data_IF_475222755128
#
_entry.id   IF_475222755128
#
_cell.length_a   1.000
_cell.length_b   1.000
_cell.length_c   1.000
_cell.angle_alpha   90.00
_cell.angle_beta   90.00
_cell.angle_gamma   90.00
#
_symmetry.space_group_name_H-M   'P 1'
#
loop_
_entity.id
_entity.type
_entity.pdbx_description
1 polymer ?
#
# COMPACT_ATOMS: atom_id res chain seq x y z
N UNK A 1 -10.24 -21.89 -5.56
CA UNK A 1 -8.92 -21.95 -5.72
C UNK A 1 -8.43 -20.65 -5.43
N UNK A 2 -7.18 -20.62 -4.74
CA UNK A 2 -6.77 -19.42 -4.22
C UNK A 2 -5.20 -19.91 -5.16
N UNK A 3 -4.59 -18.74 -5.39
CA UNK A 3 -3.55 -18.50 -5.90
C UNK A 3 -2.38 -17.57 -5.27
N UNK A 4 -1.20 -17.82 -4.31
CA UNK A 4 0.03 -17.38 -4.05
C UNK A 4 0.64 -18.14 -4.40
N UNK A 5 1.94 -16.93 -4.63
CA UNK A 5 3.76 -17.55 -4.92
C UNK A 5 4.05 -17.43 -3.77
N UNK A 6 3.94 -17.10 -2.38
CA UNK A 6 4.52 -17.57 -1.17
C UNK A 6 3.39 -17.80 -0.49
N UNK A 7 3.52 -17.66 1.00
CA UNK A 7 3.11 -17.56 2.23
C UNK A 7 2.05 -16.61 2.24
N UNK A 8 0.52 -17.45 2.36
CA UNK A 8 -0.51 -16.61 2.90
C UNK A 8 -0.38 -15.12 3.72
N UNK A 9 -0.71 -14.35 3.62
CA UNK A 9 -0.45 -12.97 4.46
C UNK A 9 -0.19 -11.78 3.91
N UNK A 10 0.40 -11.69 2.51
CA UNK A 10 1.06 -10.84 1.66
C UNK A 10 1.79 -9.99 2.73
N UNK A 11 1.54 -8.38 2.16
CA UNK A 11 2.27 -7.48 2.99
C UNK A 11 1.88 -7.02 4.75
N UNK A 12 0.98 -7.57 4.79
CA UNK A 12 0.60 -7.38 6.50
C UNK A 12 1.70 -8.14 7.51
N UNK A 13 2.14 -9.26 6.90
CA UNK A 13 3.00 -10.35 7.31
C UNK A 13 4.28 -9.24 7.66
N UNK A 14 5.19 -8.18 7.40
CA UNK A 14 5.85 -7.13 7.96
C UNK A 14 5.82 -6.33 8.66
N UNK A 15 4.67 -6.49 9.22
CA UNK A 15 3.89 -5.35 9.79
C UNK A 15 4.24 -5.60 11.36
N UNK A 16 5.21 -5.20 12.37
CA UNK A 16 5.97 -5.31 13.70
C UNK A 16 4.83 -5.36 14.63
N UNK A 17 3.80 -4.36 14.53
CA UNK A 17 2.63 -4.23 15.09
C UNK A 17 1.39 -3.95 14.48
N UNK A 18 0.07 -4.29 15.02
CA UNK A 18 -1.05 -4.44 14.61
C UNK A 18 -1.95 -4.05 15.56
N UNK A 19 -2.80 -2.84 16.01
CA UNK A 19 -3.42 -2.81 16.92
C UNK A 19 -5.11 -2.23 16.52
N UNK A 20 -5.51 -2.13 14.91
CA UNK A 20 -6.39 -1.43 14.60
C UNK A 20 -7.47 -2.90 13.80
N UNK A 21 -6.83 -3.95 14.62
CA UNK A 21 -8.07 -4.62 13.55
C UNK A 21 -9.30 -5.28 14.87
N UNK A 22 -10.47 -5.21 13.88
CA UNK A 22 -11.65 -5.39 15.15
C UNK A 22 -11.52 -6.73 15.78
N UNK A 23 -11.33 -7.21 17.15
CA UNK A 23 -11.05 -8.47 17.72
C UNK A 23 -9.92 -8.71 18.17
N UNK A 24 -8.68 -7.89 17.66
CA UNK A 24 -7.58 -7.84 18.80
C UNK A 24 -7.23 -6.94 19.70
N UNK A 25 -7.01 -7.72 20.80
CA UNK A 25 -7.03 -6.19 21.86
C UNK A 25 -5.92 -6.60 22.28
N UNK A 26 -5.04 -7.29 21.98
CA UNK A 26 -3.61 -6.83 22.41
C UNK A 26 -3.22 -6.68 21.05
N UNK A 27 -1.75 -5.86 21.08
CA UNK A 27 -1.16 -5.16 19.79
C UNK A 27 0.16 -6.68 19.77
N UNK A 28 -0.88 -7.25 18.31
CA UNK A 28 -0.07 -8.29 17.20
C UNK A 28 1.11 -7.82 16.23
N UNK A 29 1.58 -9.06 15.52
CA UNK A 29 2.58 -8.70 14.79
C UNK A 29 1.57 -8.89 13.56
N UNK A 30 1.62 -8.96 11.92
CA UNK A 30 1.06 -9.30 11.04
C UNK A 30 0.96 -10.72 11.10
N UNK A 31 2.38 -11.34 11.45
CA UNK A 31 2.63 -12.54 11.46
C UNK A 31 2.21 -13.10 11.79
N UNK A 32 1.28 -12.96 13.28
CA UNK A 32 0.56 -13.25 14.11
C UNK A 32 -0.70 -13.41 13.85
N UNK A 33 -1.24 -12.10 14.18
CA UNK A 33 -2.70 -12.10 12.94
C UNK A 33 -3.16 -12.89 11.92
N UNK A 34 -1.88 -13.12 10.79
CA UNK A 34 -2.46 -14.01 9.76
C UNK A 34 -2.13 -15.34 9.93
N UNK A 35 -1.56 -15.80 11.13
CA UNK A 35 -1.38 -17.33 11.52
C UNK A 35 -2.04 -17.98 11.33
N UNK A 36 -3.25 -18.36 11.66
CA UNK A 36 -4.82 -18.80 11.64
C UNK A 36 -5.66 -18.47 10.60
N UNK A 37 -5.20 -18.06 9.55
CA UNK A 37 -6.20 -17.54 9.01
C UNK A 37 -6.56 -18.61 7.47
N UNK A 38 -5.38 -18.97 7.25
CA UNK A 38 -5.27 -20.04 6.26
C UNK A 38 -5.86 -21.23 6.77
N UNK A 39 -5.83 -21.75 7.94
CA UNK A 39 -6.49 -22.73 8.34
C UNK A 39 -7.60 -22.70 8.52
N UNK A 40 -8.39 -22.13 8.51
CA UNK A 40 -10.07 -21.72 8.82
C UNK A 40 -10.32 -21.08 7.56
N UNK A 41 -9.83 -20.60 6.06
CA UNK A 41 -10.03 -20.81 5.11
C UNK A 41 -10.16 -22.34 4.60
N UNK A 42 -9.21 -23.12 4.87
CA UNK A 42 -9.04 -24.93 4.52
C UNK A 42 -10.48 -25.44 5.50
N UNK A 43 -10.65 -24.87 6.34
CA UNK A 43 -11.94 -25.56 7.02
C UNK A 43 -13.10 -25.45 6.00
N UNK A 44 -13.33 -24.15 5.41
CA UNK A 44 -14.64 -24.26 4.23
C UNK A 44 -13.90 -24.77 2.98
N UNK A 45 -12.97 -25.64 2.68
CA UNK A 45 -12.60 -26.32 1.70
C UNK A 45 -12.10 -24.79 0.29
N UNK A 46 -11.48 -24.31 0.81
CA UNK A 46 -10.25 -23.08 -0.06
C UNK A 46 -9.05 -24.07 -0.17
N UNK A 47 -9.00 -24.39 -1.54
CA UNK A 47 -7.68 -24.72 -2.12
C UNK A 47 -6.66 -23.85 -2.24
N UNK A 48 -5.35 -23.56 -1.52
CA UNK A 48 -4.40 -23.21 -2.56
C UNK A 48 -3.21 -23.83 -3.49
N UNK A 49 -2.72 -23.05 -4.38
CA UNK A 49 -2.31 -23.15 -5.46
C UNK A 49 -1.41 -22.72 -4.90
N UNK A 50 0.16 -23.14 -4.70
CA UNK A 50 1.44 -22.59 -4.70
C UNK A 50 2.62 -21.67 -6.36
N UNK A 51 1.14 -20.99 -6.70
CA UNK A 51 2.01 -20.56 -8.61
C UNK A 51 1.51 -19.24 -8.41
N UNK A 52 2.36 -18.12 -9.22
CA UNK A 52 2.17 -17.26 -9.66
C UNK A 52 1.43 -17.29 -11.12
N UNK A 53 0.17 -16.48 -10.90
CA UNK A 53 -0.81 -15.87 -12.19
C UNK A 53 0.01 -14.86 -12.91
N UNK A 54 0.10 -15.31 -14.15
CA UNK A 54 1.38 -14.20 -15.73
C UNK A 54 0.07 -13.55 -16.04
N UNK A 55 -0.91 -14.13 -16.36
CA UNK A 55 -2.23 -13.69 -17.19
C UNK A 55 -3.27 -14.29 -16.66
N UNK A 56 -4.90 -13.19 -16.90
CA UNK A 56 -5.99 -13.57 -17.10
C UNK A 56 -6.53 -13.53 -18.52
N UNK A 57 -7.05 -14.32 -18.58
CA UNK A 57 -7.85 -14.05 -19.91
C UNK A 57 -9.84 -14.14 -19.79
N UNK A 58 -10.40 -13.71 -20.92
CA UNK A 58 -11.42 -13.82 -21.09
C UNK A 58 -12.05 -14.59 -22.33
N UNK A 59 -12.75 -15.38 -22.48
CA UNK A 59 -13.58 -15.74 -23.88
C UNK A 59 -14.82 -16.63 -23.07
N UNK A 60 -15.85 -15.82 -24.26
CA UNK A 60 -17.29 -15.98 -23.50
C UNK A 60 -17.27 -15.47 -22.20
N UNK A 61 -17.93 -16.83 -21.33
CA UNK A 61 -18.35 -16.63 -19.84
C UNK A 61 -17.64 -17.20 -19.06
N UNK A 62 -15.92 -17.62 -19.57
CA UNK A 62 -15.25 -18.38 -18.89
C UNK A 62 -14.38 -17.50 -19.10
N UNK A 63 -13.05 -17.60 -17.71
CA UNK A 63 -11.69 -17.04 -17.70
C UNK A 63 -10.33 -18.27 -17.79
N UNK A 64 -9.52 -17.54 -18.40
CA UNK A 64 -8.12 -18.71 -18.18
C UNK A 64 -6.99 -17.63 -17.54
N UNK A 65 -6.77 -18.73 -16.74
CA UNK A 65 -5.58 -18.08 -16.07
C UNK A 65 -4.06 -18.74 -15.75
N UNK A 66 -3.40 -18.14 -16.52
CA UNK A 66 -2.01 -18.91 -16.63
C UNK A 66 -0.87 -18.62 -15.96
N UNK A 67 -0.74 -19.59 -15.14
CA UNK A 67 0.52 -19.42 -14.54
C UNK A 67 1.64 -19.44 -15.23
N UNK A 68 2.64 -18.76 -14.00
CA UNK A 68 4.49 -19.02 -14.55
C UNK A 68 5.31 -19.81 -15.31
N UNK A 69 4.71 -21.25 -14.94
CA UNK A 69 4.94 -22.40 -15.10
C UNK A 69 3.82 -23.18 -16.35
N UNK A 70 3.30 -22.14 -16.88
CA UNK A 70 2.44 -22.21 -17.92
C UNK A 70 1.27 -23.46 -17.91
N UNK A 71 0.88 -23.97 -17.08
CA UNK A 71 -0.02 -24.55 -16.26
C UNK A 71 -1.41 -23.49 -16.73
N UNK A 72 -2.60 -23.69 -17.02
CA UNK A 72 -3.78 -23.42 -17.63
C UNK A 72 -5.44 -23.74 -16.50
N UNK A 73 -6.01 -22.66 -15.84
CA UNK A 73 -6.92 -23.08 -14.96
C UNK A 73 -8.41 -22.23 -15.79
N UNK A 74 -9.68 -22.72 -15.39
CA UNK A 74 -10.78 -22.28 -15.80
C UNK A 74 -11.98 -22.14 -14.80
N UNK A 75 -12.08 -20.93 -14.73
CA UNK A 75 -13.31 -20.40 -14.22
C UNK A 75 -14.39 -19.71 -14.67
N UNK A 76 -15.55 -19.54 -13.80
CA UNK A 76 -16.86 -19.02 -14.30
C UNK A 76 -16.57 -17.04 -13.74
N UNK A 77 -15.72 -17.29 -12.67
CA UNK A 77 -15.05 -15.95 -11.79
C UNK A 77 -14.19 -15.56 -11.44
N UNK A 78 -13.22 -14.63 -11.88
CA UNK A 78 -12.30 -14.48 -10.58
C UNK A 78 -12.51 -13.49 -9.73
N UNK A 79 -11.93 -13.65 -9.08
CA UNK A 79 -11.57 -12.25 -8.05
C UNK A 79 -9.80 -11.59 -7.55
N UNK A 80 -9.50 -11.07 -8.09
CA UNK A 80 -7.71 -9.91 -8.25
C UNK A 80 -7.89 -9.45 -6.78
N UNK A 81 -7.04 -9.81 -6.17
CA UNK A 81 -6.70 -9.37 -4.84
C UNK A 81 -5.02 -9.31 -4.23
N UNK A 82 -4.22 -9.35 -5.95
CA UNK A 82 -3.12 -8.79 -5.55
C UNK A 82 -2.66 -7.64 -4.97
N UNK A 83 -3.12 -6.41 -4.70
CA UNK A 83 -2.73 -5.40 -3.82
C UNK A 83 -2.00 -4.45 -4.65
N UNK A 84 -1.27 -3.81 -3.83
CA UNK A 84 -0.37 -2.68 -4.33
C UNK A 84 0.70 -2.73 -3.37
N UNK A 85 2.11 -2.43 -4.14
CA UNK A 85 3.32 -2.29 -2.61
C UNK A 85 3.76 -0.88 -2.83
N UNK A 86 4.25 -0.41 -1.61
CA UNK A 86 4.54 1.32 -1.81
C UNK A 86 6.13 1.38 -2.21
N UNK A 87 6.20 2.35 -3.31
CA UNK A 87 7.16 2.66 -3.89
C UNK A 87 8.39 3.25 -3.06
N UNK A 88 9.67 2.50 -3.45
CA UNK A 88 10.82 2.64 -2.59
C UNK A 88 11.03 3.99 -3.04
N UNK A 89 11.53 5.34 -2.45
CA UNK A 89 12.57 6.72 -2.78
C UNK A 89 13.70 6.07 -3.37
N UNK A 90 14.32 5.22 -2.94
CA UNK A 90 15.77 4.64 -3.36
C UNK A 90 17.33 5.27 -2.51
N UNK A 91 16.86 6.10 -1.36
CA UNK A 91 17.96 6.64 -0.61
C UNK A 91 18.74 5.78 0.38
N UNK A 92 20.09 6.13 0.31
CA UNK A 92 20.76 5.06 1.19
C UNK A 92 20.06 4.96 2.97
N UNK A 93 19.87 3.61 3.34
CA UNK A 93 19.47 3.71 4.38
C UNK A 93 17.91 3.05 4.93
N UNK A 94 17.32 3.51 3.30
CA UNK A 94 15.89 3.42 3.32
C UNK A 94 15.48 1.69 3.62
N UNK A 95 15.64 1.18 2.85
CA UNK A 95 15.89 -0.43 3.34
C UNK A 95 16.17 -0.95 4.73
N UNK A 96 17.12 -0.22 5.29
CA UNK A 96 17.85 -0.66 6.60
C UNK A 96 17.43 -0.35 7.46
N UNK A 97 16.33 0.38 7.28
CA UNK A 97 15.74 0.79 8.52
C UNK A 97 14.32 1.13 8.49
N UNK A 98 13.83 0.10 7.21
CA UNK A 98 12.30 -0.36 7.38
C UNK A 98 11.86 -0.77 8.26
N UNK A 99 11.16 -0.27 9.06
CA UNK A 99 10.12 -0.88 9.97
C UNK A 99 11.22 -0.68 11.24
N UNK A 100 12.40 0.17 10.95
CA UNK A 100 12.86 0.55 12.78
C UNK A 100 13.10 1.84 12.41
N UNK A 101 12.08 2.57 12.07
CA UNK A 101 12.19 4.11 11.77
C UNK A 101 11.84 4.90 10.49
N UNK A 102 11.74 4.00 9.50
CA UNK A 102 11.17 4.17 8.22
C UNK A 102 9.57 3.48 7.91
N UNK A 103 8.74 3.93 7.30
CA UNK A 103 7.87 4.12 7.17
C UNK A 103 7.03 3.82 6.20
N UNK A 104 5.65 3.80 5.73
CA UNK A 104 4.91 3.82 4.59
C UNK A 104 3.46 3.94 5.09
N UNK A 105 3.78 4.23 5.94
CA UNK A 105 1.81 3.93 6.55
C UNK A 105 2.01 4.72 8.09
N UNK A 106 1.08 6.20 7.64
CA UNK A 106 1.21 6.96 8.96
C UNK A 106 0.26 6.52 10.42
N UNK A 107 -0.70 6.28 10.12
CA UNK A 107 -2.05 5.64 10.49
C UNK A 107 -1.61 4.74 11.39
N UNK A 108 -0.31 3.80 10.98
CA UNK A 108 0.18 2.82 11.68
C UNK A 108 0.67 3.14 12.62
N UNK A 109 2.18 3.68 11.99
CA UNK A 109 3.04 3.62 12.99
C UNK A 109 3.19 5.24 13.51
N UNK A 110 2.72 6.14 13.09
CA UNK A 110 2.54 7.50 13.62
C UNK A 110 1.89 7.74 15.02
N UNK A 111 2.04 7.05 15.70
CA UNK A 111 1.41 6.95 17.12
C UNK A 111 2.76 6.78 18.29
N UNK A 112 3.70 5.73 17.54
CA UNK A 112 4.85 5.83 18.18
C UNK A 112 6.11 6.92 18.38
N UNK A 113 5.29 8.00 17.45
CA UNK A 113 6.35 8.92 17.21
C UNK A 113 5.51 10.68 18.16
N UNK A 114 3.97 10.10 18.54
CA UNK A 114 3.37 11.06 19.79
C UNK A 114 4.40 11.96 20.44
N UNK A 115 4.51 13.35 20.30
CA UNK A 115 5.34 14.42 20.83
C UNK A 115 6.84 14.55 20.14
N UNK A 116 7.55 13.55 19.30
CA UNK A 116 8.71 14.06 18.40
C UNK A 116 8.15 14.31 17.47
N UNK A 117 10.10 14.94 16.79
CA UNK A 117 10.18 15.21 15.42
C UNK A 117 9.67 14.45 14.51
N UNK A 118 9.56 14.14 13.31
CA UNK A 118 9.09 13.63 12.34
C UNK A 118 9.26 13.87 10.56
N UNK A 119 9.82 13.28 9.90
CA UNK A 119 9.79 13.62 8.11
C UNK A 119 9.06 12.79 7.54
N UNK A 120 8.47 13.48 6.32
CA UNK A 120 7.68 12.88 5.69
C UNK A 120 8.17 13.08 4.25
N UNK A 121 8.36 12.05 3.15
CA UNK A 121 8.78 12.47 2.21
C UNK A 121 8.28 11.43 0.83
N UNK A 122 7.37 13.14 0.13
CA UNK A 122 6.26 12.96 -0.49
C UNK A 122 5.67 14.40 -1.15
N UNK A 123 4.89 14.37 -2.37
CA UNK A 123 4.55 15.66 -2.56
C UNK A 123 3.32 15.19 -3.85
N UNK A 124 2.87 14.52 -3.05
CA UNK A 124 1.38 14.36 -3.70
C UNK A 124 0.34 14.72 -2.55
N UNK A 125 -0.84 13.97 -2.83
CA UNK A 125 -2.09 14.18 -2.00
C UNK A 125 -2.15 12.95 -0.48
N UNK A 126 -1.51 12.57 -1.06
CA UNK A 126 -1.45 10.99 0.10
C UNK A 126 -0.02 11.80 1.05
N UNK A 127 1.03 12.09 0.34
CA UNK A 127 1.92 12.54 1.23
C UNK A 127 1.56 13.94 1.90
N UNK A 128 0.70 14.94 1.98
CA UNK A 128 0.88 16.31 2.77
C UNK A 128 -0.61 15.66 3.55
N UNK A 129 -1.75 14.91 3.15
CA UNK A 129 -3.19 14.48 4.01
C UNK A 129 -1.89 13.65 5.14
N UNK A 130 -0.80 12.85 5.32
CA UNK A 130 -0.09 11.83 5.84
C UNK A 130 0.40 12.97 6.88
N UNK A 131 1.09 13.93 6.20
CA UNK A 131 1.89 15.20 6.74
C UNK A 131 0.94 15.74 8.06
N UNK A 132 -0.15 16.03 7.40
CA UNK A 132 -1.59 16.75 7.97
C UNK A 132 -2.04 16.29 9.40
N UNK A 133 -1.78 14.53 9.37
CA UNK A 133 -1.96 13.22 10.50
C UNK A 133 -1.26 13.67 10.93
N UNK A 134 -0.02 13.17 10.53
CA UNK A 134 1.04 13.21 11.84
C UNK A 134 1.36 14.36 12.99
N UNK A 135 1.16 15.86 11.90
CA UNK A 135 0.65 17.16 12.86
C UNK A 135 0.22 17.20 13.62
N UNK A 136 -1.07 16.56 14.19
CA UNK A 136 -1.77 16.35 15.09
C UNK A 136 -1.12 15.82 16.20
N UNK A 137 -0.23 14.96 16.15
CA UNK A 137 0.66 14.19 16.98
C UNK A 137 1.42 14.46 17.14
N UNK A 138 2.71 14.59 16.07
CA UNK A 138 4.12 14.95 15.88
C UNK A 138 3.86 16.16 16.36
N UNK A 139 5.12 16.77 17.00
CA UNK A 139 5.68 17.96 18.24
C UNK A 139 6.18 18.63 16.57
N UNK A 140 6.50 18.24 15.56
CA UNK A 140 6.78 18.68 14.12
C UNK A 140 6.95 17.63 12.86
N UNK A 141 6.89 18.33 11.76
CA UNK A 141 6.84 17.31 10.81
C UNK A 141 7.56 18.42 9.64
N UNK A 142 8.87 17.38 9.07
CA UNK A 142 9.12 17.90 7.86
C UNK A 142 8.61 17.86 6.98
N UNK A 143 7.82 18.53 5.95
CA UNK A 143 7.59 18.01 4.40
C UNK A 143 8.74 18.26 3.49
N UNK A 144 9.09 17.16 2.94
CA UNK A 144 10.27 16.47 2.14
C UNK A 144 10.07 16.47 0.96
N UNK A 145 10.53 17.48 0.06
CA UNK A 145 10.23 17.68 -1.34
C UNK A 145 11.29 18.14 -2.19
N UNK A 146 11.64 16.76 -3.25
CA UNK A 146 12.07 16.84 -4.78
C UNK A 146 12.12 18.40 -5.43
N UNK A 147 10.63 18.87 -5.29
CA UNK A 147 10.57 19.90 -6.34
C UNK A 147 10.12 20.95 -5.29
N UNK A 148 10.14 22.23 -6.14
CA UNK A 148 9.87 23.60 -4.74
C UNK A 148 8.05 23.51 -5.20
N UNK A 149 7.36 22.87 -6.12
CA UNK A 149 5.72 22.87 -6.09
C UNK A 149 5.21 21.46 -6.01
N UNK A 150 4.47 21.08 -5.26
CA UNK A 150 3.49 20.03 -4.99
C UNK A 150 2.84 19.58 -6.12
N UNK A 151 2.30 17.92 -6.40
CA UNK A 151 0.61 17.94 -7.12
C UNK A 151 0.08 17.37 -7.30
N UNK A 152 -0.28 17.26 -5.07
CA UNK A 152 -1.54 17.71 -4.52
C UNK A 152 -2.64 18.56 -4.89
N UNK A 153 -3.82 18.33 -4.63
CA UNK A 153 -4.96 19.19 -5.28
C UNK A 153 -4.76 20.33 -4.67
N UNK A 154 -4.82 21.65 -5.33
CA UNK A 154 -5.35 22.85 -4.04
C UNK A 154 -5.55 23.30 -2.77
N UNK A 155 -6.74 22.41 -2.69
CA UNK A 155 -7.03 22.48 -1.10
C UNK A 155 -6.29 21.51 -0.31
N UNK A 156 -5.72 20.40 -0.56
CA UNK A 156 -4.97 19.56 0.01
C UNK A 156 -3.56 20.74 0.30
N UNK A 157 -3.53 21.40 -0.22
CA UNK A 157 -1.90 22.16 0.03
C UNK A 157 -2.09 23.23 0.63
N UNK A 158 -3.43 23.95 0.63
CA UNK A 158 -3.78 25.14 1.30
C UNK A 158 -4.14 24.39 2.81
N UNK A 159 -4.75 23.28 3.13
CA UNK A 159 -4.83 22.76 4.10
C UNK A 159 -3.60 22.68 5.27
N UNK A 160 -2.67 22.27 4.46
CA UNK A 160 -1.10 21.68 4.64
C UNK A 160 -0.40 23.09 5.55
N UNK A 161 -0.44 24.57 4.56
CA UNK A 161 -0.15 25.74 5.08
C UNK A 161 -0.52 26.33 5.90
N UNK A 162 -2.16 25.82 6.72
CA UNK A 162 -2.26 25.99 7.87
C UNK A 162 -1.84 25.36 8.84
N UNK A 163 -1.26 24.68 8.73
CA UNK A 163 -0.76 23.54 9.99
C UNK A 163 0.68 24.29 10.36
N UNK A 164 0.35 25.11 11.75
CA UNK A 164 1.38 25.52 12.52
C UNK A 164 3.35 24.93 12.06
N UNK A 165 2.84 23.39 12.50
CA UNK A 165 4.03 22.40 12.68
C UNK A 165 4.59 21.94 11.69
N UNK A 166 4.01 21.91 10.65
CA UNK A 166 4.75 21.49 9.12
C UNK A 166 5.84 22.37 8.78
N UNK A 167 6.80 21.79 8.92
CA UNK A 167 7.83 22.65 7.86
C UNK A 167 8.10 22.18 6.74
N UNK A 168 7.68 22.89 5.09
CA UNK A 168 8.49 22.61 3.80
C UNK A 168 9.61 22.68 3.83
N UNK A 169 10.28 21.32 3.49
CA UNK A 169 11.66 21.17 2.69
C UNK A 169 11.79 20.95 1.30
N UNK A 170 11.23 21.65 0.76
CA UNK A 170 11.19 21.50 -0.71
C UNK A 170 12.89 21.90 -1.73
N UNK A 171 12.97 21.27 -2.53
CA UNK A 171 13.39 21.32 -3.86
C UNK A 171 14.91 20.56 -3.72
N UNK A 172 14.83 19.40 -2.81
CA UNK A 172 16.16 18.81 -2.25
C UNK A 172 15.79 17.51 -2.16
N UNK A 173 16.74 16.89 -2.35
CA UNK A 173 17.19 15.01 -1.84
C UNK A 173 17.40 14.76 -1.20
N UNK A 174 16.90 13.46 -0.79
CA UNK A 174 17.35 12.83 0.18
C UNK A 174 18.55 11.71 0.30
N UNK A 175 19.40 12.27 0.89
CA UNK A 175 21.27 11.35 0.65
C UNK A 175 20.94 10.52 1.14
N UNK A 176 20.75 9.94 2.29
CA UNK A 176 20.56 9.07 3.50
C UNK A 176 19.86 9.47 4.57
N UNK A 177 19.17 8.32 5.13
CA UNK A 177 18.79 8.31 6.48
C UNK A 177 19.68 7.25 7.38
N UNK A 178 19.92 7.65 8.65
CA UNK A 178 20.94 7.09 9.29
C UNK A 178 20.38 6.89 10.88
N UNK A 179 21.17 5.74 11.31
CA UNK A 179 20.70 5.48 12.61
C UNK A 179 21.57 4.45 12.95
N UNK A 180 20.61 3.65 14.38
CA UNK A 180 22.37 2.88 14.56
C UNK A 180 20.67 1.55 14.94
N UNK A 181 21.32 0.98 15.86
CA UNK A 181 20.69 -0.96 16.31
C UNK A 181 19.32 -0.34 17.53
N UNK A 182 19.02 1.03 17.62
CA UNK A 182 17.94 1.45 18.21
C UNK A 182 16.67 1.89 17.34
N UNK A 183 17.14 2.51 16.10
CA UNK A 183 16.57 2.64 14.60
C UNK A 183 17.31 3.97 14.34
N UNK A 184 16.04 4.71 13.40
CA UNK A 184 16.61 6.00 12.30
C UNK A 184 16.79 7.32 13.48
N UNK A 185 18.01 8.01 13.64
CA UNK A 185 18.38 9.00 14.17
C UNK A 185 18.00 10.68 13.46
N UNK A 186 17.90 10.19 12.28
CA UNK A 186 18.15 11.36 11.04
C UNK A 186 18.15 10.89 9.88
N UNK A 187 17.55 12.49 9.15
CA UNK A 187 17.78 12.52 7.88
C UNK A 187 18.54 13.28 7.14
N UNK A 188 19.42 13.27 5.90
CA UNK A 188 20.13 14.46 5.34
C UNK A 188 19.93 14.57 3.90
N UNK A 189 18.92 15.40 3.75
CA UNK A 189 18.94 16.25 2.73
C UNK A 189 19.45 16.97 2.23
N UNK A 190 19.93 17.11 0.20
CA UNK A 190 20.68 17.47 -0.24
C UNK A 190 20.07 18.90 -1.04
N UNK A 191 20.10 20.01 -1.17
CA UNK A 191 19.15 20.99 -2.25
C UNK A 191 19.97 20.88 -2.80
N UNK A 192 19.13 21.36 -4.18
CA UNK A 192 19.30 20.80 -5.12
C UNK A 192 20.28 21.67 -6.23
N UNK A 193 19.76 23.34 -6.00
CA UNK A 193 20.55 24.47 -6.64
C UNK A 193 21.81 24.92 -6.08
N UNK A 194 21.43 24.95 -4.33
CA UNK A 194 23.02 25.21 -3.93
C UNK A 194 23.90 23.93 -3.50
N UNK A 195 23.32 22.39 -3.39
CA UNK A 195 24.18 21.60 -2.91
C UNK A 195 24.60 21.37 -1.65
N UNK A 196 23.69 22.35 -0.83
CA UNK A 196 24.04 22.70 0.69
C UNK A 196 22.92 21.41 1.21
N UNK A 197 23.65 20.63 1.92
CA UNK A 197 23.42 19.50 2.75
C UNK A 197 22.41 20.38 4.23
N UNK A 198 21.41 19.56 4.60
CA UNK A 198 21.08 19.62 5.73
C UNK A 198 20.80 18.49 6.89
N UNK A 199 20.74 18.90 7.77
CA UNK A 199 20.51 17.36 8.44
C UNK A 199 18.96 17.50 9.34
N UNK A 200 18.64 16.73 9.61
CA UNK A 200 17.05 16.73 10.33
C UNK A 200 16.85 15.57 11.10
N UNK A 201 17.22 15.91 12.49
CA UNK A 201 17.27 15.01 13.65
C UNK A 201 16.02 14.69 13.62
N UNK A 202 15.52 13.52 13.78
CA UNK A 202 14.33 12.54 13.54
C UNK A 202 14.26 11.20 13.58
N UNK A 203 13.78 10.59 14.74
CA UNK A 203 13.25 9.24 14.93
C UNK A 203 12.87 8.15 14.14
N UNK A 204 11.51 9.10 12.77
CA UNK A 204 10.81 8.60 12.26
C UNK A 204 10.58 9.24 10.84
N UNK A 205 10.96 8.47 10.20
CA UNK A 205 10.65 9.30 8.45
C UNK A 205 9.75 8.33 7.69
N UNK A 206 8.53 8.95 7.18
CA UNK A 206 7.42 8.42 6.55
C UNK A 206 7.42 8.72 4.90
N UNK A 207 7.56 7.35 3.91
CA UNK A 207 8.02 7.68 3.01
C UNK A 207 6.64 7.35 2.13
N UNK A 208 5.85 8.37 1.34
CA UNK A 208 5.12 8.42 0.40
C UNK A 208 5.37 8.87 -1.40
N UNK A 209 6.26 8.17 -1.78
CA UNK A 209 6.73 8.22 -3.70
C UNK A 209 5.69 7.28 -4.21
N UNK A 210 4.50 7.03 -3.95
CA UNK A 210 3.21 6.67 -4.58
C UNK A 210 3.58 4.94 -4.62
N UNK A 211 3.06 4.16 -5.48
CA UNK A 211 2.40 3.02 -4.77
C UNK A 211 2.68 2.18 -6.21
N UNK A 212 3.33 0.99 -6.57
CA UNK A 212 2.95 -0.19 -7.57
C UNK A 212 1.97 -1.20 -7.29
N UNK A 213 0.67 -0.98 -8.22
CA UNK A 213 0.00 -1.43 -8.57
C UNK A 213 -0.20 -2.91 -9.15
N UNK A 214 -0.42 -4.21 -8.11
CA UNK A 214 0.04 -5.34 -8.90
C UNK A 214 -0.81 -5.94 -10.13
N UNK A 215 -1.09 -5.33 -10.60
CA UNK A 215 -2.04 -5.31 -12.29
C UNK A 215 -1.73 -5.97 -13.22
N UNK A 216 -0.33 -6.67 -13.21
CA UNK A 216 0.08 -7.63 -14.07
C UNK A 216 -0.51 -8.44 -14.48
N UNK A 217 -1.13 -9.07 -13.82
CA UNK A 217 -1.98 -10.15 -14.84
C UNK A 217 -3.37 -10.23 -15.41
N UNK A 218 -3.40 -8.79 -15.21
CA UNK A 218 -5.05 -8.17 -16.10
C UNK A 218 -4.66 -7.96 -17.40
N UNK A 219 -3.14 -7.39 -17.31
CA UNK A 219 -2.61 -6.74 -18.70
C UNK A 219 -2.50 -8.17 -19.84
N UNK A 220 -3.20 -7.42 -20.84
CA UNK A 220 -3.38 -8.78 -22.69
C UNK A 220 -1.83 -8.63 -23.15
N UNK A 221 -2.15 -9.26 -24.34
CA UNK A 221 -0.81 -9.41 -24.86
C UNK A 221 -0.78 -8.07 -26.07
N UNK A 222 -1.60 -7.52 -26.55
CA UNK A 222 -1.79 -5.86 -26.90
C UNK A 222 -1.38 -4.90 -26.75
N UNK A 223 -0.80 -4.84 -25.21
CA UNK A 223 -1.05 -4.08 -24.23
C UNK A 223 -1.99 -3.45 -23.43
N UNK A 224 -3.26 -3.90 -24.11
CA UNK A 224 -4.18 -3.26 -23.03
C UNK A 224 -4.42 -4.13 -21.31
N UNK A 225 -5.07 -3.61 -21.19
CA UNK A 225 -6.01 -4.35 -19.41
C UNK A 225 -7.27 -4.97 -19.95
N UNK A 226 -7.30 -6.33 -19.19
CA UNK A 226 -8.79 -7.10 -19.06
C UNK A 226 -9.84 -6.24 -18.66
N UNK A 227 -9.99 -5.30 -18.18
CA UNK A 227 -10.48 -4.47 -17.47
C UNK A 227 -10.24 -3.08 -17.16
N UNK A 228 -11.12 -1.81 -16.85
CA UNK A 228 -10.38 -0.47 -16.67
C UNK A 228 -10.12 -0.22 -15.32
N UNK A 229 -9.31 0.43 -15.62
CA UNK A 229 -8.02 1.14 -14.49
C UNK A 229 -8.21 2.70 -14.84
N UNK A 230 -7.57 3.12 -13.15
CA UNK A 230 -7.44 4.42 -13.06
C UNK A 230 -5.52 5.05 -13.98
N UNK A 231 -5.87 6.02 -13.65
CA UNK A 231 -4.66 6.72 -13.87
C UNK A 231 -3.04 5.95 -13.17
N UNK A 232 -4.08 6.02 -12.17
CA UNK A 232 -2.70 5.30 -10.96
C UNK A 232 -1.89 3.63 -11.37
N UNK A 233 -3.24 3.01 -12.43
CA UNK A 233 -3.48 1.47 -12.52
C UNK A 233 -4.49 0.86 -11.35
N UNK A 234 -4.57 1.54 -10.67
CA UNK A 234 -5.61 0.85 -9.58
C UNK A 234 -7.05 0.19 -10.84
N UNK A 235 -7.78 -0.86 -10.20
CA UNK A 235 -8.67 -1.45 -10.91
C UNK A 235 -10.07 -0.75 -10.22
N UNK A 236 -10.89 0.07 -11.30
CA UNK A 236 -12.13 0.59 -11.11
C UNK A 236 -13.23 -0.72 -10.84
N UNK A 237 -13.99 -0.85 -9.35
CA UNK A 237 -14.64 -1.02 -9.16
C UNK A 237 -15.89 -0.69 -8.70
N UNK A 238 -17.08 -1.10 -8.50
CA UNK A 238 -18.33 -0.35 -8.38
C UNK A 238 -18.48 -1.06 -6.42
N UNK A 239 -20.03 -0.35 -5.39
CA UNK A 239 -19.39 -0.70 -4.63
C UNK A 239 -19.83 -2.10 -4.07
N UNK A 240 -20.14 -3.02 -5.35
CA UNK A 240 -20.06 -4.72 -4.88
C UNK A 240 -18.99 -5.05 -5.40
N UNK A 241 -17.65 -4.37 -5.34
CA UNK A 241 -16.59 -5.10 -5.91
C UNK A 241 -16.28 -6.02 -7.61
N UNK A 242 -17.56 -5.43 -8.21
CA UNK A 242 -17.72 -5.95 -9.55
C UNK A 242 -16.56 -4.67 -10.24
N UNK A 243 -15.37 -5.08 -11.31
CA UNK A 243 -15.16 -4.34 -12.17
C UNK A 243 -16.12 -4.34 -13.54
N UNK A 244 -15.75 -3.51 -14.90
CA UNK A 244 -16.28 -3.42 -16.03
C UNK A 244 -16.31 -4.83 -16.41
N UNK A 245 -15.72 -6.03 -16.55
CA UNK A 245 -15.78 -7.18 -17.20
C UNK A 245 -16.76 -7.57 -16.28
N UNK A 246 -17.64 -8.14 -16.70
CA UNK A 246 -18.93 -9.45 -15.80
C UNK A 246 -18.52 -10.64 -15.51
N UNK A 247 -18.17 -10.74 -14.21
CA UNK A 247 -17.89 -12.25 -13.38
C UNK A 247 -16.38 -11.68 -13.26
N UNK A 248 -15.78 -10.51 -12.97
CA UNK A 248 -14.57 -10.39 -12.35
C UNK A 248 -14.42 -9.17 -11.60
N UNK A 249 -14.29 -9.51 -10.71
CA UNK A 249 -14.10 -8.79 -9.04
C UNK A 249 -12.55 -8.41 -8.98
N UNK A 250 -12.63 -6.99 -7.84
CA UNK A 250 -11.20 -6.93 -7.57
C UNK A 250 -11.61 -6.45 -5.94
N UNK A 251 -10.90 -6.28 -5.03
CA UNK A 251 -10.91 -6.49 -3.70
C UNK A 251 -8.95 -6.04 -2.95
N UNK A 252 -9.48 -5.41 -1.76
CA UNK A 252 -7.97 -4.51 -1.29
C UNK A 252 -7.56 -3.95 -2.17
N UNK A 253 -6.22 -3.18 -1.74
CA UNK A 253 -4.91 -2.32 -2.04
C UNK A 253 -5.04 -2.70 -3.66
N UNK A 254 -5.57 -3.25 -4.50
CA UNK A 254 -5.58 -2.96 -5.82
C UNK A 254 -6.61 -2.25 -6.94
N UNK A 255 -7.72 -1.71 -6.15
CA UNK A 255 -8.72 -1.13 -6.27
C UNK A 255 -8.80 0.07 -5.77
N UNK A 256 -9.68 0.94 -6.80
CA UNK A 256 -9.78 2.49 -6.55
C UNK A 256 -9.87 2.81 -5.17
N UNK A 257 -9.88 4.28 -4.36
CA UNK A 257 -10.35 4.49 -3.03
C UNK A 257 -10.09 3.36 -2.05
N UNK A 258 -9.17 2.85 -2.38
CA UNK A 258 -9.01 1.54 -1.34
C UNK A 258 -7.83 2.11 -0.05
N UNK A 259 -8.66 2.01 1.32
CA UNK A 259 -7.99 2.74 2.53
C UNK A 259 -6.21 2.02 2.70
N UNK A 260 -5.98 1.05 2.43
CA UNK A 260 -4.44 0.43 2.22
C UNK A 260 -4.92 -0.23 3.75
N UNK A 261 -6.05 -0.78 4.60
CA UNK A 261 -5.91 -1.44 5.87
C UNK A 261 -6.48 -3.07 5.91
N UNK A 262 -5.81 -3.71 6.98
CA UNK A 262 -6.55 -5.16 6.92
C UNK A 262 -7.94 -5.27 6.62
N UNK A 263 -8.11 -4.60 8.07
CA UNK A 263 -10.25 -5.02 7.88
C UNK A 263 -11.09 -4.61 6.98
N UNK A 264 -10.53 -3.41 5.94
CA UNK A 264 -10.85 -2.90 4.70
C UNK A 264 -10.85 -3.43 4.03
N UNK A 265 -9.34 -4.43 3.41
CA UNK A 265 -9.30 -5.57 2.59
C UNK A 265 -9.84 -7.06 2.83
N UNK A 266 -9.92 -7.20 4.00
CA UNK A 266 -10.76 -8.03 4.47
C UNK A 266 -12.81 -7.86 4.22
N UNK A 267 -12.87 -6.82 4.71
CA UNK A 267 -14.45 -6.59 4.19
C UNK A 267 -14.79 -6.43 2.51
N UNK A 268 -13.74 -6.37 1.72
CA UNK A 268 -13.75 -6.03 0.58
C UNK A 268 -13.80 -7.13 -0.48
N UNK A 269 -13.38 -8.15 0.32
CA UNK A 269 -13.30 -9.53 0.27
C UNK A 269 -14.48 -10.30 0.24
N UNK A 270 -15.15 -9.78 1.44
CA UNK A 270 -16.07 -10.78 2.08
C UNK A 270 -17.20 -10.28 1.37
N UNK A 271 -17.57 -8.54 0.87
CA UNK A 271 -18.53 -8.11 -0.76
C UNK A 271 -18.57 -8.77 -1.43
N UNK A 272 -17.01 -9.19 -1.80
CA UNK A 272 -16.63 -9.66 -3.78
C UNK A 272 -17.59 -11.02 -3.30
N UNK A 273 -17.06 -11.80 -2.51
CA UNK A 273 -17.69 -13.03 -2.29
C UNK A 273 -18.80 -13.23 -2.30
N UNK A 274 -19.64 -12.57 -1.54
CA UNK A 274 -21.60 -12.47 -1.51
C UNK A 274 -21.66 -12.29 -2.99
N UNK A 275 -21.05 -10.95 -3.07
CA UNK A 275 -21.76 -10.67 -5.02
C UNK A 275 -21.16 -12.00 -6.21
N UNK A 276 -20.54 -13.03 -5.38
CA UNK A 276 -19.80 -13.73 -6.73
C UNK A 276 -20.58 -14.66 -6.63
N UNK A 277 -21.34 -15.10 -5.40
CA UNK A 277 -22.17 -16.44 -5.12
C UNK A 277 -23.21 -15.71 -5.82
N UNK A 278 -23.84 -14.66 -5.36
CA UNK A 278 -24.94 -14.09 -6.19
C UNK A 278 -25.11 -14.32 -7.72
N UNK A 279 -23.98 -14.36 -8.48
CA UNK A 279 -23.67 -13.82 -9.55
C UNK A 279 -23.90 -15.22 -10.16
N UNK A 280 -23.31 -16.51 -9.49
CA UNK A 280 -23.23 -17.96 -10.15
C UNK A 280 -24.55 -18.71 -9.26
N UNK A 281 -25.73 -17.98 -8.79
CA UNK A 281 -26.82 -18.82 -8.68
C UNK A 281 -26.92 -19.65 -7.32
#
# INVERSE_FOLDING_TARGET
IMFEMGMPGGQITSSSEIENYPGQVEVVSGMDLMANWPEQCQRFGLKHEMAQIDRVTKSGDIFTLTTNDKKEFQAKTVLIATGSVPKRAGFKGENEFFGKGVSTCATCDGFFYRGKEVAVIGGGDSAIEEAVYLSKMCSKVYLVHRRDTYRAAPSTIEHMKHTSNIEEVTNVTVEEVYGDVSGVQGLKVKHKDSGEIRDLPTPGVFVFVGRNVLNAPLKQEDGTYLCDLNESGEVIVDLRMRTSVKGLYAAGDIRIDASKQVVCAAGDGATAAVNIIEYLG
#
